data_IF_445915041269
#
_entry.id   IF_445915041269
#
_cell.length_a   1.000
_cell.length_b   1.000
_cell.length_c   1.000
_cell.angle_alpha   90.00
_cell.angle_beta   90.00
_cell.angle_gamma   90.00
#
_symmetry.space_group_name_H-M   'P 1'
#
loop_
_entity.id
_entity.type
_entity.pdbx_description
1 polymer ?
#
# COMPACT_ATOMS: atom_id res chain seq x y z
N UNK A 1 -58.30 12.74 -45.13
CA UNK A 1 -56.56 12.35 -44.72
C UNK A 1 -55.78 12.52 -43.82
N UNK A 2 -55.08 11.86 -42.94
CA UNK A 2 -53.88 11.99 -42.36
C UNK A 2 -54.37 13.16 -41.34
N UNK A 3 -54.15 13.03 -39.50
CA UNK A 3 -53.34 12.93 -38.57
C UNK A 3 -53.69 12.54 -37.27
N UNK A 4 -53.51 10.96 -36.93
CA UNK A 4 -53.71 10.25 -35.90
C UNK A 4 -52.15 9.13 -35.76
N UNK A 5 -51.18 8.79 -36.38
CA UNK A 5 -49.72 9.03 -36.66
C UNK A 5 -48.77 9.77 -35.87
N UNK A 6 -48.69 11.09 -36.06
CA UNK A 6 -47.39 11.96 -35.66
C UNK A 6 -47.43 12.07 -33.94
N UNK A 7 -48.56 11.99 -33.30
CA UNK A 7 -48.89 12.61 -31.79
C UNK A 7 -47.90 11.13 -31.30
N UNK A 8 -48.76 9.80 -31.80
CA UNK A 8 -47.65 8.25 -31.20
C UNK A 8 -46.38 9.07 -31.23
N UNK A 9 -45.94 8.88 -32.58
CA UNK A 9 -44.10 8.93 -32.74
C UNK A 9 -43.22 9.90 -31.75
N UNK A 10 -44.05 11.05 -31.79
CA UNK A 10 -43.46 12.32 -31.22
C UNK A 10 -43.44 11.91 -29.22
N UNK A 11 -44.48 11.16 -28.81
CA UNK A 11 -44.80 10.99 -27.69
C UNK A 11 -43.31 10.02 -27.30
N UNK A 12 -42.84 8.75 -28.04
CA UNK A 12 -42.14 7.28 -28.29
C UNK A 12 -40.76 8.36 -27.62
N UNK A 13 -40.30 9.48 -29.11
CA UNK A 13 -39.00 9.96 -29.35
C UNK A 13 -38.76 10.58 -27.74
N UNK A 14 -39.79 11.81 -27.19
CA UNK A 14 -39.68 11.86 -25.80
C UNK A 14 -39.37 11.57 -24.59
N UNK A 15 -40.29 10.05 -24.67
CA UNK A 15 -39.84 8.93 -23.83
C UNK A 15 -38.51 8.63 -23.93
N UNK A 16 -38.13 8.38 -24.78
CA UNK A 16 -36.67 7.81 -25.15
C UNK A 16 -35.61 8.76 -25.02
N UNK A 17 -35.83 10.05 -24.95
CA UNK A 17 -35.29 10.90 -25.07
C UNK A 17 -34.98 11.04 -23.72
N UNK A 18 -35.72 11.29 -23.00
CA UNK A 18 -35.96 11.51 -21.07
C UNK A 18 -35.54 9.70 -20.54
N UNK A 19 -35.66 9.00 -21.19
CA UNK A 19 -34.88 7.46 -20.75
C UNK A 19 -33.37 7.93 -20.96
N UNK A 20 -32.84 8.29 -21.96
CA UNK A 20 -31.52 8.74 -22.55
C UNK A 20 -30.89 9.84 -21.34
N UNK A 21 -31.41 10.70 -21.41
CA UNK A 21 -30.98 11.59 -20.25
C UNK A 21 -30.96 11.29 -19.00
N UNK A 22 -32.00 10.28 -18.47
CA UNK A 22 -31.20 9.69 -17.00
C UNK A 22 -30.64 8.67 -16.83
N UNK A 23 -29.99 7.86 -17.90
CA UNK A 23 -29.47 7.00 -18.07
C UNK A 23 -27.60 7.86 -18.62
N UNK A 24 -27.94 8.70 -19.21
CA UNK A 24 -26.30 8.68 -19.80
C UNK A 24 -26.20 10.26 -19.02
N UNK A 25 -27.29 11.27 -18.75
CA UNK A 25 -26.99 12.78 -18.02
C UNK A 25 -27.24 12.79 -16.89
N UNK A 26 -27.82 12.10 -15.83
CA UNK A 26 -27.96 11.75 -14.52
C UNK A 26 -26.14 11.51 -14.49
N UNK A 27 -25.72 12.61 -13.33
CA UNK A 27 -24.42 12.08 -12.82
C UNK A 27 -24.68 10.96 -11.62
N UNK A 28 -23.53 9.70 -11.77
CA UNK A 28 -23.46 8.54 -10.92
C UNK A 28 -23.84 8.95 -9.98
N UNK A 29 -24.85 9.09 -9.44
CA UNK A 29 -25.37 9.21 -7.67
C UNK A 29 -24.89 7.95 -7.09
N UNK A 30 -24.15 7.93 -6.43
CA UNK A 30 -23.56 6.34 -6.30
C UNK A 30 -24.72 6.78 -5.18
N UNK A 31 -25.25 5.90 -4.99
CA UNK A 31 -26.70 5.39 -4.25
C UNK A 31 -25.72 4.93 -3.03
N UNK A 32 -25.46 5.98 -2.15
CA UNK A 32 -24.44 5.60 -0.63
C UNK A 32 -26.09 5.29 0.04
N UNK A 33 -26.60 3.69 -0.47
CA UNK A 33 -26.81 2.61 0.54
C UNK A 33 -26.24 2.96 2.15
N UNK A 34 -27.33 3.25 3.08
CA UNK A 34 -26.08 3.89 4.55
C UNK A 34 -25.89 2.09 5.08
N UNK A 35 -24.80 1.61 4.82
CA UNK A 35 -24.78 0.02 5.23
C UNK A 35 -24.80 0.51 6.64
N UNK A 36 -25.61 -0.69 6.79
CA UNK A 36 -25.77 -0.79 8.27
C UNK A 36 -24.60 -1.27 9.42
N UNK A 37 -24.02 -0.65 10.12
CA UNK A 37 -22.81 -0.91 10.46
C UNK A 37 -23.35 -2.63 11.39
N UNK A 38 -22.99 -3.48 10.90
CA UNK A 38 -22.34 -5.00 11.24
C UNK A 38 -21.94 -4.67 12.98
N UNK A 39 -22.13 -5.61 13.66
CA UNK A 39 -22.12 -5.93 14.99
C UNK A 39 -20.34 -6.22 15.14
N UNK A 40 -19.89 -6.90 13.53
CA UNK A 40 -18.65 -6.82 13.61
C UNK A 40 -17.75 -5.66 13.32
N UNK A 41 -18.54 -4.27 12.10
CA UNK A 41 -18.23 -3.34 11.96
C UNK A 41 -17.68 -2.61 13.60
N UNK A 42 -19.10 -2.86 14.15
CA UNK A 42 -18.35 -1.83 15.50
C UNK A 42 -16.69 -2.58 16.33
N UNK A 43 -17.52 -4.10 16.83
CA UNK A 43 -16.10 -4.03 17.40
C UNK A 43 -15.02 -3.69 16.87
N UNK A 44 -14.66 -3.72 15.27
CA UNK A 44 -13.33 -3.79 15.06
C UNK A 44 -13.07 -2.24 15.30
N UNK A 45 -14.26 -0.84 14.98
CA UNK A 45 -14.25 -0.03 15.07
C UNK A 45 -13.39 0.62 16.35
N UNK A 46 -14.27 -0.28 17.83
CA UNK A 46 -13.81 0.23 19.26
C UNK A 46 -12.50 -0.48 19.21
N UNK A 47 -11.94 -1.66 18.96
CA UNK A 47 -10.49 -1.84 19.03
C UNK A 47 -9.70 -1.31 18.68
N UNK A 48 -9.67 -0.78 17.11
CA UNK A 48 -9.17 0.12 16.44
C UNK A 48 -9.17 1.62 17.31
N UNK A 49 -10.40 2.58 17.68
CA UNK A 49 -9.92 3.32 18.94
C UNK A 49 -9.34 3.20 19.74
N UNK A 50 -9.79 2.23 20.27
CA UNK A 50 -8.90 1.69 21.56
C UNK A 50 -7.28 1.56 21.60
N UNK A 51 -6.65 0.65 20.37
CA UNK A 51 -5.52 0.62 19.78
C UNK A 51 -4.90 2.35 19.63
N UNK A 52 -5.70 3.09 18.98
CA UNK A 52 -5.11 4.83 18.43
C UNK A 52 -5.28 5.41 19.83
N UNK A 53 -6.09 5.63 20.46
CA UNK A 53 -6.32 6.10 21.73
C UNK A 53 -4.53 5.96 22.81
N UNK A 54 -4.28 4.24 22.56
CA UNK A 54 -3.02 4.21 23.57
C UNK A 54 -1.62 4.72 22.90
N UNK A 55 -1.82 4.35 21.32
CA UNK A 55 -0.61 4.66 20.41
C UNK A 55 -0.34 6.80 20.81
N UNK A 56 -1.58 7.41 20.79
CA UNK A 56 -1.27 8.31 20.51
C UNK A 56 -1.24 8.62 21.58
N UNK A 57 -1.85 8.15 23.25
CA UNK A 57 -1.06 8.59 24.69
C UNK A 57 0.50 8.26 24.97
N UNK A 58 0.98 7.57 23.99
CA UNK A 58 2.26 6.87 24.04
C UNK A 58 3.65 7.54 23.17
N UNK A 59 2.94 8.33 22.48
CA UNK A 59 3.84 9.27 21.59
C UNK A 59 3.57 10.98 21.92
N UNK A 60 2.37 11.17 22.62
CA UNK A 60 2.51 12.35 22.86
C UNK A 60 3.06 13.42 23.34
N UNK A 61 4.19 13.15 24.20
CA UNK A 61 5.04 13.72 24.62
C UNK A 61 5.87 13.80 23.93
N UNK A 62 6.25 13.34 22.50
CA UNK A 62 7.37 13.35 21.93
C UNK A 62 6.64 14.18 20.27
N UNK A 63 5.87 14.45 20.33
CA UNK A 63 4.68 15.09 18.74
C UNK A 63 5.65 16.33 18.53
N UNK A 64 6.59 16.91 19.00
CA UNK A 64 7.65 18.01 18.54
C UNK A 64 9.02 17.17 18.49
N UNK A 65 9.32 16.17 18.27
CA UNK A 65 10.37 15.89 18.07
C UNK A 65 10.42 14.76 17.31
N UNK A 66 10.37 14.21 16.24
CA UNK A 66 10.13 13.17 14.82
C UNK A 66 11.14 12.24 15.20
N UNK A 67 12.35 12.52 15.84
CA UNK A 67 13.36 11.40 16.04
C UNK A 67 13.15 10.87 17.32
N UNK A 68 12.24 11.76 18.68
CA UNK A 68 11.96 11.11 19.61
C UNK A 68 10.97 10.22 19.16
N UNK A 69 10.01 10.73 18.15
CA UNK A 69 8.70 9.50 17.69
C UNK A 69 9.48 8.35 17.08
N UNK A 70 10.06 8.40 16.21
CA UNK A 70 10.52 6.90 15.82
C UNK A 70 11.34 6.29 16.43
N UNK A 71 12.15 6.70 17.33
CA UNK A 71 12.57 5.94 18.92
C UNK A 71 11.89 5.08 19.30
N UNK A 72 10.39 5.75 19.30
CA UNK A 72 9.83 5.03 20.60
C UNK A 72 8.38 4.48 20.11
N UNK A 73 8.00 4.55 18.48
CA UNK A 73 6.90 4.30 18.08
C UNK A 73 6.79 2.58 17.50
N UNK A 74 8.12 1.77 18.07
CA UNK A 74 7.86 0.60 17.75
C UNK A 74 7.55 0.25 19.33
N UNK A 75 7.81 0.91 20.14
CA UNK A 75 7.54 0.49 21.86
C UNK A 75 6.31 0.62 21.66
N UNK A 76 5.90 1.74 21.60
CA UNK A 76 3.95 1.92 21.68
C UNK A 76 3.56 0.93 20.95
N UNK A 77 3.50 0.62 19.35
CA UNK A 77 3.54 -0.74 18.78
C UNK A 77 3.27 -1.87 20.25
N UNK A 78 4.54 -2.43 20.11
CA UNK A 78 4.18 -3.45 21.11
C UNK A 78 3.06 -3.57 22.63
N UNK A 79 3.16 -2.35 22.81
CA UNK A 79 2.27 -2.08 24.41
C UNK A 79 1.09 -1.43 24.23
N UNK A 80 0.55 -1.58 22.47
CA UNK A 80 -0.87 -1.11 22.47
C UNK A 80 -1.29 -2.09 21.68
N UNK A 81 -0.42 -3.04 20.54
CA UNK A 81 -1.12 -3.89 19.95
C UNK A 81 -1.57 -5.26 20.77
N UNK A 82 -2.41 -5.34 20.99
CA UNK A 82 -3.59 -6.39 22.28
C UNK A 82 -3.46 -7.55 21.45
N UNK A 83 -3.20 -9.10 22.33
CA UNK A 83 -3.56 -10.70 21.39
C UNK A 83 -5.02 -10.63 21.27
N UNK A 84 -5.91 -10.06 21.36
CA UNK A 84 -7.28 -9.86 20.94
C UNK A 84 -7.65 -9.34 19.62
N UNK A 85 -6.80 -7.53 19.80
CA UNK A 85 -6.82 -7.21 18.36
C UNK A 85 -6.25 -7.91 17.21
N UNK A 86 -4.89 -8.63 17.23
CA UNK A 86 -4.36 -9.62 16.49
C UNK A 86 -5.41 -10.77 16.21
N UNK A 87 -6.35 -11.32 17.26
CA UNK A 87 -7.09 -12.79 16.37
C UNK A 87 -8.38 -11.85 15.64
N UNK A 88 -8.71 -11.32 15.76
CA UNK A 88 -9.92 -9.95 15.53
C UNK A 88 -9.33 -10.08 13.99
N UNK A 89 -8.22 -9.61 13.54
CA UNK A 89 -7.58 -9.28 12.40
C UNK A 89 -7.30 -10.54 11.85
N UNK A 90 -6.81 -11.82 12.32
CA UNK A 90 -6.13 -12.64 11.82
C UNK A 90 -4.67 -12.06 11.50
N UNK A 91 -3.98 -11.59 11.98
CA UNK A 91 -2.85 -11.08 11.86
C UNK A 91 -1.90 -12.38 12.17
N UNK A 92 -0.61 -12.37 10.66
CA UNK A 92 0.13 -13.26 10.92
C UNK A 92 1.54 -12.52 11.07
N UNK A 93 2.82 -12.94 11.61
CA UNK A 93 4.36 -12.86 11.61
C UNK A 93 4.91 -13.22 10.72
N UNK A 94 5.79 -13.14 9.76
CA UNK A 94 6.73 -13.88 8.86
C UNK A 94 7.98 -13.23 8.87
N UNK A 95 9.05 -13.84 9.50
CA UNK A 95 9.68 -13.36 9.87
C UNK A 95 11.04 -13.68 9.06
N UNK A 96 12.28 -12.92 8.60
CA UNK A 96 12.91 -13.49 7.75
C UNK A 96 14.52 -12.95 8.60
N UNK A 97 15.82 -13.14 8.25
CA UNK A 97 16.99 -13.32 8.98
C UNK A 97 16.84 -12.14 10.27
N UNK A 98 16.77 -10.48 10.14
CA UNK A 98 16.73 -9.52 10.47
C UNK A 98 16.15 -8.60 10.59
N UNK A 99 14.28 -9.06 10.15
CA UNK A 99 13.29 -8.39 10.54
C UNK A 99 12.11 -9.47 10.28
N UNK A 100 10.75 -8.64 10.67
CA UNK A 100 9.33 -9.28 10.54
C UNK A 100 8.63 -8.37 10.29
N UNK A 101 7.73 -9.26 9.35
CA UNK A 101 6.94 -8.52 8.45
C UNK A 101 5.36 -9.12 8.89
N UNK A 102 4.58 -8.20 9.37
CA UNK A 102 3.21 -8.72 9.87
C UNK A 102 2.18 -8.76 8.33
N UNK A 103 1.09 -9.62 8.80
CA UNK A 103 0.20 -9.80 6.99
C UNK A 103 -0.90 -10.22 7.80
N UNK A 104 -2.15 -9.36 8.11
CA UNK A 104 -3.69 -9.43 7.82
C UNK A 104 -4.62 -10.58 6.75
N UNK A 105 -3.97 -11.36 7.30
CA UNK A 105 -4.58 -12.60 6.30
C UNK A 105 -6.13 -12.16 5.47
N UNK A 106 -6.16 -12.76 4.19
CA UNK A 106 -7.65 -12.37 3.81
C UNK A 106 -9.13 -13.22 4.40
N UNK A 107 -10.08 -12.74 4.29
CA UNK A 107 -10.77 -13.31 4.53
C UNK A 107 -11.68 -14.36 3.49
N UNK A 108 -11.26 -14.32 2.46
CA UNK A 108 -11.72 -15.09 1.02
C UNK A 108 -10.43 -15.19 0.25
N UNK A 109 -10.85 -16.39 -0.07
CA UNK A 109 -9.54 -16.75 -1.46
C UNK A 109 -9.59 -16.06 -2.44
N UNK A 110 -9.65 -14.84 -2.51
CA UNK A 110 -9.98 -13.63 -3.48
C UNK A 110 -8.09 -13.35 -3.76
N UNK A 111 -7.78 -13.16 -5.20
CA UNK A 111 -6.62 -13.02 -5.62
C UNK A 111 -5.62 -11.70 -4.72
N UNK A 112 -4.69 -11.25 -4.04
CA UNK A 112 -4.11 -10.73 -3.08
C UNK A 112 -3.13 -9.86 -3.39
N UNK A 113 -2.57 -8.58 -4.15
CA UNK A 113 -1.41 -8.21 -4.62
C UNK A 113 -0.68 -7.63 -3.42
N UNK A 114 0.75 -8.30 -3.34
CA UNK A 114 1.56 -8.10 -2.56
C UNK A 114 3.02 -7.46 -3.16
N UNK A 115 3.25 -6.29 -2.65
CA UNK A 115 4.25 -5.60 -3.46
C UNK A 115 5.49 -5.27 -2.00
N UNK A 116 6.64 -6.00 -2.56
CA UNK A 116 7.89 -5.51 -1.93
C UNK A 116 8.87 -4.65 -2.38
N UNK A 117 9.41 -3.53 -2.18
CA UNK A 117 10.15 -2.74 -2.91
C UNK A 117 11.67 -2.70 -1.34
N UNK A 118 12.51 -3.02 -2.25
CA UNK A 118 13.76 -3.68 -1.52
C UNK A 118 13.46 -5.09 -1.28
N UNK A 119 13.98 -6.02 -2.11
CA UNK A 119 13.75 -7.51 -1.63
C UNK A 119 14.97 -7.74 -0.93
N UNK A 120 15.62 -6.96 -1.18
CA UNK A 120 17.11 -7.58 -0.44
C UNK A 120 17.49 -9.28 -0.44
N UNK A 121 18.63 -9.82 -0.30
CA UNK A 121 19.27 -10.81 -0.45
C UNK A 121 18.05 -11.84 0.40
N UNK A 122 16.76 -11.85 0.89
CA UNK A 122 16.65 -12.85 2.23
C UNK A 122 14.67 -12.38 1.73
N UNK A 123 14.22 -13.55 0.57
CA UNK A 123 12.69 -13.57 0.27
C UNK A 123 12.13 -14.44 1.34
N UNK A 124 12.63 -15.08 2.45
CA UNK A 124 12.05 -16.01 3.67
C UNK A 124 10.59 -15.13 4.10
N UNK A 125 10.62 -14.26 4.39
CA UNK A 125 9.16 -13.63 4.75
C UNK A 125 7.99 -13.91 3.45
N UNK A 126 8.62 -13.36 2.22
CA UNK A 126 7.61 -13.92 1.00
C UNK A 126 7.02 -15.28 1.12
N UNK A 127 8.14 -15.85 1.17
CA UNK A 127 8.30 -18.00 1.12
C UNK A 127 7.62 -18.15 2.13
N UNK A 128 7.06 -17.79 3.02
CA UNK A 128 6.39 -18.42 4.26
C UNK A 128 4.93 -17.67 3.92
N UNK A 129 4.82 -15.95 3.39
CA UNK A 129 3.37 -15.98 3.11
C UNK A 129 2.75 -16.91 2.19
N UNK A 130 3.89 -17.00 0.94
CA UNK A 130 3.70 -18.14 -0.18
C UNK A 130 2.87 -19.20 0.14
N UNK A 131 3.86 -19.83 1.11
CA UNK A 131 3.31 -21.30 1.98
C UNK A 131 1.80 -21.63 2.27
N UNK A 132 1.03 -19.97 3.04
CA UNK A 132 0.27 -19.79 3.79
C UNK A 132 -1.12 -20.37 2.74
N UNK A 133 -0.78 -19.23 1.35
CA UNK A 133 -1.97 -19.28 0.70
C UNK A 133 -1.09 -18.65 -1.12
N UNK A 134 -1.84 -19.48 -1.89
CA UNK A 134 -1.58 -20.02 -3.58
C UNK A 134 -2.34 -18.21 -3.69
N UNK A 135 -3.02 -17.72 -3.31
CA UNK A 135 -3.68 -16.14 -3.79
C UNK A 135 -2.91 -15.23 -4.10
N UNK A 136 -1.28 -15.27 -3.21
CA UNK A 136 -0.90 -14.51 -4.11
C UNK A 136 0.10 -14.13 -4.64
N UNK A 137 0.01 -12.56 -5.57
CA UNK A 137 0.14 -12.16 -6.23
C UNK A 137 1.65 -11.54 -5.95
N UNK A 138 2.35 -12.15 -5.95
CA UNK A 138 3.89 -11.30 -6.01
C UNK A 138 4.80 -9.68 -6.81
N UNK A 139 4.98 -8.79 -6.41
CA UNK A 139 5.72 -8.20 -7.42
C UNK A 139 6.67 -7.42 -6.65
N UNK A 140 7.78 -7.20 -6.48
CA UNK A 140 9.28 -7.17 -6.19
C UNK A 140 10.17 -6.56 -7.26
N UNK A 141 10.30 -4.73 -6.56
CA UNK A 141 11.64 -3.87 -7.00
C UNK A 141 12.60 -3.80 -6.40
N UNK A 142 13.73 -4.47 -6.88
CA UNK A 142 15.29 -3.95 -6.29
C UNK A 142 15.95 -3.36 -7.26
N UNK A 143 17.47 -2.41 -7.17
CA UNK A 143 18.21 -2.32 -8.19
C UNK A 143 19.29 -3.12 -8.53
N UNK A 144 19.32 -4.54 -7.46
CA UNK A 144 20.30 -5.63 -7.21
C UNK A 144 19.52 -6.82 -8.27
N UNK A 145 20.56 -7.11 -8.55
CA UNK A 145 19.58 -8.08 -10.13
C UNK A 145 20.55 -9.92 -9.63
N UNK A 146 21.34 -9.52 -8.83
CA UNK A 146 22.04 -10.82 -9.32
C UNK A 146 21.85 -12.02 -8.40
N UNK A 147 21.20 -11.60 -7.55
CA UNK A 147 20.22 -12.67 -6.68
C UNK A 147 19.02 -13.00 -6.44
N UNK A 148 18.49 -11.67 -6.31
CA UNK A 148 17.31 -11.19 -5.70
C UNK A 148 16.08 -11.53 -7.37
N UNK A 149 16.53 -11.46 -8.42
CA UNK A 149 15.26 -12.01 -10.05
C UNK A 149 15.33 -13.53 -9.11
N UNK A 150 16.19 -14.48 -9.30
CA UNK A 150 16.29 -15.74 -8.68
C UNK A 150 15.36 -16.11 -7.91
N UNK A 151 15.74 -15.31 -6.63
CA UNK A 151 14.71 -15.61 -4.97
C UNK A 151 13.38 -15.21 -5.44
N UNK A 152 13.08 -14.07 -6.23
CA UNK A 152 11.83 -13.86 -6.48
C UNK A 152 10.87 -14.47 -7.28
N UNK A 153 11.87 -15.07 -8.41
CA UNK A 153 11.63 -16.03 -9.17
C UNK A 153 10.83 -17.80 -8.59
N UNK A 154 11.08 -17.83 -7.37
CA UNK A 154 10.85 -19.06 -6.90
C UNK A 154 9.43 -18.93 -5.93
N UNK A 155 9.02 -17.60 -5.61
CA UNK A 155 7.81 -17.35 -5.14
C UNK A 155 6.62 -17.09 -5.77
N UNK A 156 6.89 -17.72 -7.28
CA UNK A 156 6.42 -16.92 -8.50
C UNK A 156 6.09 -15.70 -8.78
N UNK A 157 6.88 -14.66 -8.28
CA UNK A 157 6.84 -12.90 -8.51
C UNK A 157 7.32 -12.40 -9.92
N UNK A 158 6.94 -11.56 -9.34
CA UNK A 158 7.32 -11.01 -10.77
C UNK A 158 8.56 -10.06 -10.22
N UNK A 159 9.77 -9.89 -10.39
CA UNK A 159 11.12 -9.00 -10.45
C UNK A 159 11.23 -7.93 -11.18
N UNK A 160 11.58 -6.61 -11.07
CA UNK A 160 11.95 -5.67 -11.72
C UNK A 160 13.30 -4.99 -11.04
N UNK A 161 13.80 -4.74 -11.93
CA UNK A 161 15.72 -4.13 -11.61
C UNK A 161 15.67 -2.89 -11.55
N UNK A 162 14.93 -2.20 -10.65
CA UNK A 162 15.11 -0.68 -9.89
C UNK A 162 14.92 -0.25 -9.16
N UNK A 163 15.02 0.51 -8.14
CA UNK A 163 14.82 1.35 -7.12
C UNK A 163 13.62 1.64 -7.38
N UNK A 164 12.82 1.55 -6.73
CA UNK A 164 10.90 2.46 -6.77
C UNK A 164 11.22 3.69 -5.44
N UNK A 165 10.99 4.77 -5.65
CA UNK A 165 10.82 5.90 -4.60
C UNK A 165 9.78 6.94 -4.88
N UNK A 166 10.13 8.02 -4.51
CA UNK A 166 9.41 9.48 -5.24
C UNK A 166 9.32 9.94 -6.02
N UNK A 167 10.56 9.85 -6.98
CA UNK A 167 10.42 10.37 -8.02
C UNK A 167 11.44 9.28 -9.06
N UNK A 168 11.01 9.90 -10.28
CA UNK A 168 11.83 8.75 -11.41
C UNK A 168 13.57 9.27 -11.28
N UNK A 169 14.11 8.75 -11.47
CA UNK A 169 15.53 9.43 -12.34
C UNK A 169 17.18 8.56 -11.94
N UNK A 170 18.36 9.01 -12.04
CA UNK A 170 19.21 8.52 -11.36
C UNK A 170 19.51 9.09 -9.98
N UNK A 171 19.73 8.04 -8.79
CA UNK A 171 19.62 8.44 -6.84
C UNK A 171 20.49 7.38 -6.87
N UNK A 172 21.29 7.79 -5.57
CA UNK A 172 22.60 7.05 -4.96
C UNK A 172 21.22 6.24 -3.96
N UNK A 173 21.72 4.81 -4.03
CA UNK A 173 20.76 4.09 -2.65
C UNK A 173 22.06 3.03 -2.27
N UNK A 174 21.91 2.60 -0.83
CA UNK A 174 22.99 1.85 -0.70
C UNK A 174 22.72 0.59 -0.81
N UNK A 175 23.54 -0.32 -1.58
CA UNK A 175 23.00 -1.42 -2.15
C UNK A 175 23.88 -2.65 -1.51
N UNK A 176 23.09 -3.63 -0.67
CA UNK A 176 24.13 -5.06 -0.61
C UNK A 176 24.86 -5.74 -1.77
N UNK A 177 26.50 -5.76 -1.68
CA UNK A 177 27.18 -6.24 -2.53
C UNK A 177 28.15 -6.78 -1.86
N UNK A 178 27.72 -8.39 -1.77
CA UNK A 178 28.50 -9.92 -1.16
C UNK A 178 28.34 -9.16 0.14
N UNK A 179 29.08 -9.10 1.25
CA UNK A 179 28.44 -8.82 2.30
C UNK A 179 29.01 -7.29 2.73
N UNK A 180 29.00 -6.32 1.83
CA UNK A 180 28.79 -4.99 2.28
C UNK A 180 27.77 -4.46 1.58
N UNK A 181 27.51 -3.39 2.33
CA UNK A 181 26.52 -2.20 2.21
C UNK A 181 27.86 -1.36 1.14
N UNK A 182 26.81 -1.13 -0.18
CA UNK A 182 27.76 0.45 -0.80
C UNK A 182 26.69 1.55 -1.62
N UNK A 183 27.25 2.40 -1.42
CA UNK A 183 26.41 3.60 -2.36
C UNK A 183 26.31 3.39 -3.91
N UNK A 184 25.81 3.11 -4.22
CA UNK A 184 25.90 2.84 -5.93
C UNK A 184 24.60 3.93 -6.91
N UNK A 185 25.02 4.61 -7.83
CA UNK A 185 23.80 5.27 -8.71
C UNK A 185 23.21 4.42 -9.28
N UNK A 186 21.99 3.53 -9.06
CA UNK A 186 20.88 3.34 -9.67
C UNK A 186 19.33 3.94 -10.10
N UNK A 187 19.06 2.97 -10.90
CA UNK A 187 17.76 3.73 -11.47
C UNK A 187 16.55 3.32 -10.91
N UNK A 188 15.89 4.57 -10.44
CA UNK A 188 14.96 4.97 -9.91
C UNK A 188 13.40 4.87 -10.76
N UNK A 189 12.10 4.46 -10.17
CA UNK A 189 11.18 4.28 -10.62
C UNK A 189 9.93 5.18 -9.88
N UNK A 190 9.73 6.17 -10.35
CA UNK A 190 8.23 7.06 -9.19
C UNK A 190 7.43 5.47 -9.10
N UNK A 191 7.11 5.64 -7.66
CA UNK A 191 6.27 4.72 -7.14
C UNK A 191 4.59 4.56 -7.55
N UNK A 192 4.14 6.15 -7.73
CA UNK A 192 2.61 5.76 -8.54
C UNK A 192 2.72 5.08 -10.15
N UNK A 193 4.14 5.52 -10.78
CA UNK A 193 4.28 4.79 -12.09
C UNK A 193 4.47 3.30 -12.12
N UNK A 194 5.71 3.01 -11.16
CA UNK A 194 5.44 1.44 -10.55
C UNK A 194 4.27 0.77 -10.46
N UNK A 195 3.38 1.48 -10.02
CA UNK A 195 2.27 0.63 -9.42
C UNK A 195 0.92 0.82 -10.72
N UNK A 196 0.68 2.00 -11.20
CA UNK A 196 -0.49 1.82 -12.00
C UNK A 196 0.47 1.57 -13.70
N UNK A 197 1.39 2.06 -13.91
CA UNK A 197 1.72 2.02 -15.04
C UNK A 197 2.52 0.26 -15.82
N UNK A 198 3.31 0.25 -14.68
CA UNK A 198 4.41 -0.72 -14.84
C UNK A 198 3.70 -2.47 -14.39
N UNK A 199 2.94 -2.43 -13.13
CA UNK A 199 2.47 -3.33 -12.79
C UNK A 199 0.76 -3.40 -13.33
N UNK A 200 0.16 -2.73 -12.90
CA UNK A 200 -1.45 -2.11 -13.60
C UNK A 200 -2.11 -2.46 -12.55
N UNK A 201 -1.74 -2.11 -11.01
CA UNK A 201 -2.40 -2.34 -9.80
C UNK A 201 -3.13 -0.69 -9.11
N UNK A 202 -3.95 -0.75 -8.70
CA UNK A 202 -4.30 0.50 -8.22
C UNK A 202 -5.02 0.08 -6.48
N UNK A 203 -5.41 -1.14 -6.69
CA UNK A 203 -4.92 -1.65 -5.58
C UNK A 203 -4.25 -2.66 -4.80
N UNK A 204 -3.56 -2.26 -3.57
CA UNK A 204 -2.34 -3.22 -3.01
C UNK A 204 -3.12 -3.65 -1.90
N UNK A 205 -3.23 -4.91 -1.92
CA UNK A 205 -3.29 -5.72 -0.37
C UNK A 205 -2.39 -5.51 1.08
N UNK A 206 -1.04 -6.10 0.41
CA UNK A 206 0.30 -5.44 1.20
C UNK A 206 1.16 -4.91 0.61
N UNK A 207 1.95 -4.25 1.20
CA UNK A 207 2.80 -3.19 0.67
C UNK A 207 4.05 -2.97 1.36
N UNK A 208 5.18 -3.97 1.22
CA UNK A 208 6.26 -4.16 2.17
C UNK A 208 7.57 -2.78 1.35
N UNK A 209 7.97 -2.35 2.19
CA UNK A 209 9.10 -0.73 2.10
C UNK A 209 10.09 -1.20 2.72
N UNK A 210 11.08 -1.53 2.35
CA UNK A 210 12.58 -1.34 2.92
C UNK A 210 13.68 -0.92 1.67
N UNK A 211 13.50 0.11 1.77
CA UNK A 211 13.92 1.38 0.61
C UNK A 211 15.21 2.01 0.77
N UNK A 212 15.80 1.31 1.56
CA UNK A 212 17.27 2.01 2.27
C UNK A 212 17.04 3.71 2.79
N UNK A 213 16.21 4.31 2.65
CA UNK A 213 15.86 5.82 3.09
C UNK A 213 14.85 6.20 2.21
N UNK A 214 14.89 5.76 0.87
CA UNK A 214 13.90 6.02 -0.05
C UNK A 214 12.85 6.23 0.19
N UNK A 215 11.94 5.56 1.45
CA UNK A 215 10.91 5.48 2.11
C UNK A 215 10.68 6.85 2.78
N UNK A 216 11.36 7.51 2.99
CA UNK A 216 11.09 8.91 3.58
C UNK A 216 10.51 9.96 2.98
N UNK A 217 11.11 9.77 1.62
CA UNK A 217 9.99 10.86 0.65
C UNK A 217 8.88 10.09 0.14
N UNK A 218 8.56 9.27 0.54
CA UNK A 218 7.29 8.46 0.11
C UNK A 218 6.25 8.86 1.24
N UNK A 219 6.87 9.01 2.58
CA UNK A 219 5.35 9.06 3.80
C UNK A 219 4.89 10.04 3.54
N UNK A 220 5.02 11.33 2.58
CA UNK A 220 3.40 12.19 2.38
C UNK A 220 2.53 11.62 1.57
N UNK A 221 2.85 10.18 0.69
CA UNK A 221 2.26 9.75 -0.25
C UNK A 221 0.87 9.36 0.89
N UNK A 222 1.27 8.80 1.40
CA UNK A 222 0.52 7.98 2.58
C UNK A 222 -0.73 8.94 3.24
N UNK A 223 -1.10 10.27 3.24
CA UNK A 223 -1.67 11.12 4.03
C UNK A 223 -2.99 10.95 2.64
N UNK A 224 -3.98 11.51 4.30
CA UNK A 224 -5.53 11.70 3.70
C UNK A 224 -5.45 12.39 2.28
N UNK A 225 -6.16 12.34 0.93
CA UNK A 225 -5.91 13.33 0.05
C UNK A 225 -4.35 13.50 -0.65
N UNK A 226 -3.41 12.45 0.06
CA UNK A 226 -2.27 12.67 -0.78
C UNK A 226 -1.91 11.58 -1.81
N UNK A 227 -0.63 11.47 -2.13
CA UNK A 227 -0.37 11.32 -3.86
C UNK A 227 -1.24 9.64 -3.91
N UNK A 228 -1.37 8.61 -3.16
CA UNK A 228 -1.93 7.89 -3.13
C UNK A 228 -3.60 7.96 -3.89
N UNK A 229 -4.10 8.57 -2.45
CA UNK A 229 -5.07 9.12 -3.09
C UNK A 229 -5.85 9.66 -4.39
N UNK A 230 -4.84 10.58 -4.59
CA UNK A 230 -4.56 11.71 -6.14
C UNK A 230 -4.61 10.76 -7.41
N UNK A 231 -4.35 9.63 -7.13
CA UNK A 231 -4.18 8.83 -8.12
C UNK A 231 -5.34 7.53 -8.11
N UNK A 232 -5.80 7.82 -7.46
CA UNK A 232 -6.87 6.35 -7.49
C UNK A 232 -6.30 4.96 -6.74
N UNK A 233 -4.96 5.28 -5.92
CA UNK A 233 -4.78 4.02 -5.62
C UNK A 233 -5.39 3.81 -3.91
N UNK A 234 -5.48 2.69 -3.77
CA UNK A 234 -6.09 2.24 -1.99
C UNK A 234 -4.58 0.61 -1.71
N UNK A 235 -3.90 1.23 -0.53
CA UNK A 235 -2.89 0.79 -0.14
C UNK A 235 -4.06 0.07 1.35
N UNK A 236 -4.08 -1.23 1.14
CA UNK A 236 -4.44 -1.90 2.52
C UNK A 236 -3.97 -2.16 3.80
N UNK A 237 -2.32 -2.40 3.42
CA UNK A 237 -2.02 -2.34 5.03
C UNK A 237 -0.60 -2.49 3.95
N UNK A 238 0.17 -1.73 5.05
CA UNK A 238 1.87 -1.86 4.60
C UNK A 238 2.53 -2.57 5.70
N UNK A 239 3.95 -2.49 5.68
CA UNK A 239 5.00 -2.74 6.69
C UNK A 239 6.09 -2.09 6.27
N UNK A 240 6.91 -1.33 6.82
CA UNK A 240 8.00 -0.46 6.85
C UNK A 240 9.03 0.02 7.37
N UNK A 241 10.56 -0.78 6.32
CA UNK A 241 11.76 -0.25 7.83
C UNK A 241 11.66 1.08 7.66
N UNK A 242 11.81 1.90 8.25
CA UNK A 242 12.64 2.71 8.85
C UNK A 242 14.02 3.15 9.90
N UNK A 243 14.78 3.66 9.15
CA UNK A 243 16.24 3.32 9.70
C UNK A 243 16.32 5.01 10.49
N UNK A 244 16.65 4.71 12.24
CA UNK A 244 16.55 6.29 12.59
C UNK A 244 18.03 7.24 12.32
N UNK A 245 18.59 6.05 11.82
CA UNK A 245 20.23 7.11 11.12
C UNK A 245 20.13 7.68 9.71
N UNK A 246 18.93 7.17 8.88
CA UNK A 246 18.90 7.60 7.60
C UNK A 246 18.01 8.97 7.46
N UNK A 247 18.80 10.29 7.35
CA UNK A 247 18.45 11.12 6.88
C UNK A 247 17.54 11.29 5.89
N UNK A 248 16.14 12.13 5.85
CA UNK A 248 15.61 12.35 4.40
C UNK A 248 16.58 12.81 3.74
N UNK A 249 16.33 12.33 2.51
CA UNK A 249 16.99 13.06 1.14
C UNK A 249 16.77 14.51 1.07
N UNK A 250 15.67 14.97 1.02
CA UNK A 250 15.53 16.48 1.66
C UNK A 250 16.42 17.11 2.56
N UNK A 251 17.14 16.92 3.34
CA UNK A 251 17.99 16.97 3.86
C UNK A 251 19.41 17.68 3.61
N UNK A 252 19.63 16.66 2.74
CA UNK A 252 20.79 16.87 2.17
C UNK A 252 20.47 18.15 0.19
N UNK A 253 19.95 18.85 0.49
CA UNK A 253 19.51 19.65 -0.61
C UNK A 253 20.36 21.17 0.57
N UNK A 254 21.44 21.33 -0.40
CA UNK A 254 22.53 22.03 0.19
C UNK A 254 22.29 23.92 0.40
N UNK A 255 22.43 24.77 1.31
CA UNK A 255 22.65 26.01 1.16
C UNK A 255 24.11 26.18 1.41
#
# INVERSE_FOLDING_TARGET
MRSRGVSIWFLITVILVLIYMIVVLAPERQLSWPFSRSAASTIYQREFERWNECMLNNLTEFRNDPMMVWKNVGKAVRTCETEKMRQLLKMRSFSNSDETKWHIMPIFDLPTTVVTLGIGHDTRAEEKLRNVSDVHEFFGADPMHEINEELYTKIPGKYFPFAVGAASGLGTASVLKGSTYRDMTVVYVEVIYFLKEIIKKTFIDDFWIDAEGAEYDMFPYFYNGGKFDENGITICQFNIEADPGETPAVVRREF
#
